data_IF_358577681545
#
_entry.id   IF_358577681545
#
_cell.length_a   1.000
_cell.length_b   1.000
_cell.length_c   1.000
_cell.angle_alpha   90.00
_cell.angle_beta   90.00
_cell.angle_gamma   90.00
#
_symmetry.space_group_name_H-M   'P 1'
#
loop_
_entity.id
_entity.type
_entity.pdbx_description
1 polymer ?
#
# COMPACT_ATOMS: atom_id res chain seq x y z
N UNK A 1 -7.53 9.03 14.00
CA UNK A 1 -6.63 9.36 13.99
C UNK A 1 -6.10 7.85 13.09
N UNK A 2 -4.86 8.33 12.27
CA UNK A 2 -4.25 7.36 10.90
C UNK A 2 -3.62 6.15 11.90
N UNK A 3 -3.64 4.86 11.23
CA UNK A 3 -3.20 3.99 11.55
C UNK A 3 -1.73 3.35 10.19
N UNK A 4 -0.91 3.18 10.91
CA UNK A 4 0.28 2.38 10.10
C UNK A 4 0.63 1.15 10.01
N UNK A 5 1.49 0.69 9.14
CA UNK A 5 1.54 -0.49 8.76
C UNK A 5 3.41 -0.58 8.19
N UNK A 6 4.08 -1.39 8.86
CA UNK A 6 5.60 -0.99 8.18
C UNK A 6 6.02 -2.16 7.32
N UNK A 7 6.67 -2.07 6.53
CA UNK A 7 7.19 -2.83 5.10
C UNK A 7 7.38 -4.05 5.43
N UNK A 8 8.05 -4.70 6.59
CA UNK A 8 8.22 -5.66 6.92
C UNK A 8 6.76 -6.71 7.72
N UNK A 9 5.80 -5.92 8.31
CA UNK A 9 4.55 -6.53 8.66
C UNK A 9 4.35 -6.27 7.89
N UNK A 10 3.48 -5.73 6.56
CA UNK A 10 3.16 -5.90 5.43
C UNK A 10 3.27 -7.35 4.92
N UNK A 11 4.58 -7.08 4.40
CA UNK A 11 5.31 -8.52 3.71
C UNK A 11 4.57 -9.82 4.81
N UNK A 12 4.62 -9.72 6.02
CA UNK A 12 4.06 -10.65 6.09
C UNK A 12 2.60 -11.31 6.12
N UNK A 13 2.06 -10.32 6.27
CA UNK A 13 0.21 -10.47 6.16
C UNK A 13 -0.05 -10.60 4.57
N UNK A 14 1.05 -10.33 3.80
CA UNK A 14 0.64 -10.68 2.05
C UNK A 14 0.88 -12.20 1.88
N UNK A 15 1.70 -12.60 2.91
CA UNK A 15 1.78 -14.14 2.70
C UNK A 15 0.91 -15.22 3.35
N UNK A 16 0.20 -14.22 4.84
CA UNK A 16 -1.15 -15.01 4.98
C UNK A 16 -2.14 -15.25 4.46
N UNK A 17 -2.92 -15.74 5.48
CA UNK A 17 -4.35 -16.52 5.16
C UNK A 17 -5.22 -15.73 4.69
N UNK A 18 -5.36 -14.07 5.55
CA UNK A 18 -6.26 -13.02 5.18
C UNK A 18 -5.61 -12.23 4.70
N UNK A 19 -4.76 -12.49 3.68
CA UNK A 19 -4.10 -11.29 2.72
C UNK A 19 -5.19 -9.73 2.61
N UNK A 20 -4.39 -8.34 3.09
CA UNK A 20 -5.49 -7.29 3.16
C UNK A 20 -5.38 -6.86 1.11
N UNK A 21 -6.30 -6.18 0.87
CA UNK A 21 -6.58 -5.76 -0.26
C UNK A 21 -5.35 -4.60 -0.19
N UNK A 22 -4.71 -4.42 -1.24
CA UNK A 22 -3.43 -3.56 -1.64
C UNK A 22 -4.14 -2.70 -2.65
N UNK A 23 -4.01 -1.22 -1.99
CA UNK A 23 -4.26 -0.45 -3.34
C UNK A 23 -2.95 0.86 -2.92
N UNK A 24 -2.79 1.10 -4.22
CA UNK A 24 -2.06 2.36 -4.86
C UNK A 24 -2.56 3.23 -4.91
N UNK A 25 -2.01 4.74 -4.13
CA UNK A 25 -2.93 5.83 -3.69
C UNK A 25 -2.19 6.96 -4.46
N UNK A 26 -0.83 6.36 -4.92
CA UNK A 26 -0.35 7.48 -5.54
C UNK A 26 -0.74 8.74 -6.71
N UNK A 27 -0.35 9.71 -6.55
CA UNK A 27 -1.04 10.61 -7.41
C UNK A 27 -0.68 10.26 -9.00
N UNK A 28 -1.53 10.42 -9.56
CA UNK A 28 -1.36 9.89 -11.48
C UNK A 28 -0.58 10.19 -11.88
N UNK A 29 0.13 11.27 -11.72
CA UNK A 29 1.66 11.61 -11.86
C UNK A 29 2.46 11.20 -11.42
N UNK A 30 2.60 10.77 -10.14
CA UNK A 30 3.41 9.65 -9.82
C UNK A 30 3.73 8.06 -10.27
N UNK A 31 2.71 8.07 -10.43
CA UNK A 31 1.80 6.74 -10.74
C UNK A 31 2.39 6.34 -12.54
N UNK A 32 2.42 7.43 -13.07
CA UNK A 32 2.82 7.15 -14.51
C UNK A 32 3.91 7.33 -14.82
N UNK A 33 4.55 7.84 -13.74
CA UNK A 33 6.02 8.54 -14.13
C UNK A 33 7.03 6.82 -13.56
N UNK A 34 6.44 6.06 -12.70
CA UNK A 34 7.00 4.73 -12.17
C UNK A 34 5.71 3.77 -12.14
N UNK A 35 5.18 2.97 -13.23
CA UNK A 35 3.76 2.20 -12.71
C UNK A 35 4.09 0.87 -11.97
N UNK A 36 5.63 1.08 -11.63
CA UNK A 36 5.75 -0.34 -10.72
C UNK A 36 5.06 -0.47 -9.95
N UNK A 37 4.37 -1.19 -9.12
CA UNK A 37 3.31 -1.42 -7.76
C UNK A 37 3.93 -2.63 -6.82
N UNK A 38 3.44 -2.73 -5.96
CA UNK A 38 3.41 -3.83 -4.91
C UNK A 38 2.80 -4.58 -5.07
N UNK A 39 3.09 -5.88 -5.34
CA UNK A 39 2.78 -7.17 -5.16
C UNK A 39 1.98 -7.05 -6.54
N UNK A 40 0.18 -7.35 -5.83
CA UNK A 40 -0.79 -7.30 -6.92
C UNK A 40 -1.50 -5.93 -6.71
N UNK A 41 -0.98 -5.19 -6.70
CA UNK A 41 -1.84 -3.53 -5.60
C UNK A 41 -2.35 -2.99 -7.22
N UNK A 42 -3.75 -2.82 -6.49
CA UNK A 42 -4.69 -1.95 -7.82
C UNK A 42 -4.54 -0.56 -7.37
N UNK A 43 -4.09 0.05 -8.63
CA UNK A 43 -3.89 1.63 -8.75
C UNK A 43 -5.32 2.39 -8.40
N UNK A 44 -5.55 3.60 -7.80
CA UNK A 44 -6.75 3.94 -7.68
C UNK A 44 -6.80 5.44 -7.15
N UNK A 45 -7.24 5.95 -8.38
CA UNK A 45 -7.17 7.47 -8.15
C UNK A 45 -7.60 8.14 -6.76
N UNK A 46 -6.62 8.75 -5.77
CA UNK A 46 -7.15 9.22 -4.47
C UNK A 46 -7.71 10.48 -4.63
N UNK A 47 -7.57 11.26 -5.85
CA UNK A 47 -8.77 12.50 -6.10
C UNK A 47 -9.72 11.63 -6.39
N UNK A 48 -10.47 10.70 -6.45
CA UNK A 48 -11.14 10.00 -6.96
C UNK A 48 -11.82 8.98 -6.03
N UNK A 49 -11.24 9.26 -4.52
CA UNK A 49 -11.72 8.19 -3.51
C UNK A 49 -13.28 8.19 -3.40
N UNK A 50 -14.06 9.00 -3.78
CA UNK A 50 -15.04 9.09 -2.80
C UNK A 50 -16.17 7.89 -4.31
N UNK A 51 -15.56 7.97 -5.45
CA UNK A 51 -15.76 7.06 -6.30
C UNK A 51 -15.48 5.56 -5.89
N UNK A 52 -14.51 5.36 -5.91
CA UNK A 52 -13.94 4.08 -5.88
C UNK A 52 -14.01 3.30 -4.04
N UNK A 53 -14.03 4.50 -2.73
CA UNK A 53 -14.25 3.51 -1.49
C UNK A 53 -15.49 3.08 -1.38
N UNK A 54 -17.04 3.02 -2.57
CA UNK A 54 -17.95 3.07 -1.86
C UNK A 54 -18.02 1.38 -2.38
N UNK A 55 -17.32 1.15 -3.41
CA UNK A 55 -17.49 -0.49 -4.14
C UNK A 55 -16.51 -1.88 -2.94
N UNK A 56 -16.12 -0.82 -2.25
CA UNK A 56 -14.71 -2.04 -1.20
C UNK A 56 -16.58 -2.49 -0.29
N UNK A 57 -15.91 -3.67 0.30
CA UNK A 57 -16.77 -4.37 1.50
C UNK A 57 -16.50 -3.67 2.68
N UNK A 58 -18.09 -3.31 3.36
CA UNK A 58 -17.45 -2.86 4.85
C UNK A 58 -16.61 -3.55 5.47
N UNK A 59 -15.37 -3.30 6.21
CA UNK A 59 -14.71 -3.97 7.27
C UNK A 59 -13.55 -4.52 6.80
N UNK A 60 -13.44 -4.77 5.17
CA UNK A 60 -12.47 -5.45 4.60
C UNK A 60 -10.78 -4.65 4.84
N UNK A 61 -9.76 -5.67 5.34
CA UNK A 61 -9.03 -5.42 5.49
C UNK A 61 -8.10 -4.11 4.24
N UNK A 62 -7.45 -3.24 4.45
CA UNK A 62 -6.98 -2.81 3.17
C UNK A 62 -5.50 -1.95 3.53
N UNK A 63 -4.80 -1.93 3.30
CA UNK A 63 -2.93 -1.43 3.04
C UNK A 63 -3.36 0.05 1.89
N UNK A 64 -3.41 1.19 1.93
CA UNK A 64 -2.83 1.77 0.79
C UNK A 64 -1.66 2.32 1.02
N UNK A 65 -0.71 2.91 -0.13
CA UNK A 65 0.16 3.31 -0.24
C UNK A 65 0.61 4.32 -1.21
N UNK A 66 1.51 5.23 -0.92
CA UNK A 66 2.07 6.32 -2.06
C UNK A 66 3.79 6.03 -2.09
N UNK A 67 4.01 7.40 -2.66
CA UNK A 67 5.11 7.41 -2.84
C UNK A 67 5.86 7.25 -1.53
N UNK A 68 5.90 8.07 -0.63
CA UNK A 68 6.68 8.30 1.06
C UNK A 68 5.98 7.78 1.67
N UNK A 69 4.62 7.48 1.56
CA UNK A 69 4.23 7.54 2.96
C UNK A 69 3.19 8.76 3.74
N UNK A 70 3.85 9.68 3.32
CA UNK A 70 2.75 11.00 3.32
C UNK A 70 1.83 11.20 3.34
N UNK A 71 1.05 12.87 3.11
CA UNK A 71 -0.10 13.35 3.21
C UNK A 71 -0.90 12.19 2.54
N UNK A 72 -0.69 12.18 1.36
CA UNK A 72 -1.18 11.16 0.43
C UNK A 72 -2.47 10.11 0.77
N UNK A 73 -1.24 9.07 1.30
CA UNK A 73 -2.07 7.19 1.75
C UNK A 73 -2.57 7.96 3.01
N UNK A 74 -2.17 9.01 4.48
CA UNK A 74 -2.73 9.05 5.24
C UNK A 74 -4.11 9.70 5.10
N UNK A 75 -4.35 10.17 4.76
CA UNK A 75 -5.86 10.94 4.25
C UNK A 75 -6.61 10.09 3.24
N UNK A 76 -6.38 9.12 2.50
CA UNK A 76 -6.62 8.05 1.93
C UNK A 76 -7.59 7.25 3.10
N UNK A 77 -6.31 6.65 3.94
CA UNK A 77 -6.78 5.41 4.88
C UNK A 77 -7.48 6.26 6.00
N UNK A 78 -7.14 7.28 5.97
CA UNK A 78 -8.48 8.11 7.10
C UNK A 78 -9.56 8.23 6.83
N UNK A 79 -9.97 8.48 5.36
CA UNK A 79 -11.09 8.50 4.78
C UNK A 79 -12.25 7.46 4.55
N UNK A 80 -11.04 5.97 3.97
CA UNK A 80 -11.33 4.89 4.01
C UNK A 80 -12.03 4.60 5.32
N UNK A 81 -11.16 4.78 6.60
CA UNK A 81 -11.78 4.06 7.92
C UNK A 81 -12.80 4.92 8.23
N UNK A 82 -13.36 6.09 7.58
CA UNK A 82 -14.47 6.86 7.92
C UNK A 82 -15.30 5.94 7.05
N UNK A 83 -15.04 5.05 6.39
CA UNK A 83 -16.18 4.89 5.69
C UNK A 83 -16.34 2.82 6.22
N UNK A 84 -16.23 3.25 7.05
CA UNK A 84 -16.11 1.45 7.64
C UNK A 84 -15.28 0.55 7.49
N UNK A 85 -14.06 1.01 6.83
CA UNK A 85 -13.09 -0.06 6.27
C UNK A 85 -11.78 -0.10 7.15
N UNK A 86 -11.31 -1.39 7.30
CA UNK A 86 -9.98 -1.61 8.28
C UNK A 86 -8.86 -1.18 7.27
N UNK A 87 -8.68 -0.05 7.48
CA UNK A 87 -7.31 0.58 6.28
C UNK A 87 -6.31 0.89 7.58
N UNK A 88 -4.91 0.90 6.71
CA UNK A 88 -3.57 0.66 7.20
C UNK A 88 -3.13 1.86 6.18
N UNK A 89 -2.21 2.44 6.42
CA UNK A 89 -0.90 3.19 5.35
C UNK A 89 0.38 2.81 5.51
N UNK A 90 1.13 2.58 4.40
CA UNK A 90 2.37 2.14 4.55
C UNK A 90 3.21 3.03 4.62
N UNK A 91 3.46 2.67 6.15
CA UNK A 91 4.75 3.59 6.12
C UNK A 91 5.75 4.08 5.51
N UNK A 92 6.59 4.96 5.02
CA UNK A 92 7.41 5.56 4.10
C UNK A 92 7.38 5.13 2.29
N UNK A 93 5.98 4.26 2.02
CA UNK A 93 5.01 3.84 1.31
C UNK A 93 6.20 3.28 0.47
N UNK A 94 6.06 3.23 -0.98
CA UNK A 94 6.63 2.12 -1.87
C UNK A 94 8.21 2.24 -1.92
N UNK A 95 8.30 3.47 -1.84
CA UNK A 95 10.03 3.58 -1.46
C UNK A 95 10.67 2.81 -0.15
N UNK A 96 10.17 3.04 0.92
CA UNK A 96 10.79 2.32 2.23
C UNK A 96 10.29 0.70 1.21
N UNK A 97 9.25 0.18 0.92
CA UNK A 97 8.63 -1.16 0.59
C UNK A 97 9.71 -1.76 -0.65
N UNK A 98 10.08 -0.67 -1.64
CA UNK A 98 11.41 -0.94 -2.63
C UNK A 98 12.74 -1.39 -1.98
N UNK A 99 12.95 -0.59 -0.44
CA UNK A 99 14.48 -0.46 0.10
C UNK A 99 14.42 -1.50 0.84
N UNK A 100 13.35 -1.66 1.55
CA UNK A 100 13.13 -2.91 2.55
C UNK A 100 13.49 -4.24 1.63
N UNK A 101 12.87 -4.57 0.61
CA UNK A 101 12.49 -5.36 -0.23
C UNK A 101 14.31 -5.60 -0.88
N UNK A 102 14.81 -4.68 -1.83
CA UNK A 102 15.80 -5.19 -1.81
C UNK A 102 17.05 -5.28 -1.01
N UNK A 103 16.72 -4.80 0.33
CA UNK A 103 17.85 -5.50 1.27
C UNK A 103 17.86 -6.84 1.87
N UNK A 104 16.47 -6.73 1.87
CA UNK A 104 16.14 -8.97 2.33
C UNK A 104 16.75 -9.77 0.96
N UNK A 105 16.27 -9.03 -0.39
CA UNK A 105 16.59 -9.90 -1.52
C UNK A 105 17.63 -9.79 -1.69
N UNK A 106 18.54 -8.81 -1.43
CA UNK A 106 19.85 -8.95 -1.54
C UNK A 106 20.55 -9.87 -0.91
N UNK A 107 20.32 -9.87 0.04
CA UNK A 107 20.48 -11.22 1.48
C UNK A 107 20.44 -12.64 0.61
N UNK A 108 19.39 -12.62 0.31
CA UNK A 108 19.12 -14.34 -0.48
C UNK A 108 18.88 -14.08 -1.76
N UNK A 109 18.28 -13.31 -2.34
CA UNK A 109 17.68 -14.19 -4.11
C UNK A 109 18.79 -13.13 -4.60
N UNK A 110 19.89 -12.36 -4.19
CA UNK A 110 20.99 -12.20 -5.41
C UNK A 110 21.61 -13.29 -4.95
N UNK A 111 22.14 -14.15 -4.09
CA UNK A 111 22.98 -15.09 -4.17
C UNK A 111 22.09 -16.20 -5.14
N UNK A 112 20.91 -16.22 -5.60
CA UNK A 112 20.32 -16.79 -6.67
C UNK A 112 20.44 -16.38 -7.85
N UNK A 113 20.33 -15.43 -7.96
CA UNK A 113 20.17 -14.66 -9.18
C UNK A 113 21.40 -14.37 -10.05
N UNK A 114 22.79 -14.86 -9.04
CA UNK A 114 24.33 -14.41 -9.27
C UNK A 114 24.86 -15.58 -9.30
#
# INVERSE_FOLDING_TARGET
MTKSINPQELRKRLTGVEAPSLIDVRRKTDYEADPKKIADAIWRDPEKIEDWVKDLPPGAPAVVYCVKGGSVSQSVADRMRKEGLDALFLEGGIKAWTENSQSAEGLSSEVLKK
#
